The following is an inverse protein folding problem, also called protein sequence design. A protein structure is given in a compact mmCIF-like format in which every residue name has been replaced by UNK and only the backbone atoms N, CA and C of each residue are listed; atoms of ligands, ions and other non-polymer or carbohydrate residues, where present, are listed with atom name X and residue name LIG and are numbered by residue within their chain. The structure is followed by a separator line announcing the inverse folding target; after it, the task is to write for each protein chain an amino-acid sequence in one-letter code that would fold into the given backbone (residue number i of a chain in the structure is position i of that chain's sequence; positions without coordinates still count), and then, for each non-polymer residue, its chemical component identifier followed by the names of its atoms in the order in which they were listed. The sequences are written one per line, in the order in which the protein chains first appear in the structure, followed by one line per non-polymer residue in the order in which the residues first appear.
data_IF_494682099586
#
_entry.id   IF_494682099586
#
_cell.length_a   1.000
_cell.length_b   1.000
_cell.length_c   1.000
_cell.angle_alpha   90.00
_cell.angle_beta   90.00
_cell.angle_gamma   90.00
#
_symmetry.space_group_name_H-M   'P 1'
#
loop_
_entity.id
_entity.type
_entity.pdbx_description
1 polymer ?
#
# COMPACT_ATOMS: atom_id res chain seq x y z
N UNK A 1 -14.84 -33.27 -22.85
CA UNK A 1 -13.56 -32.22 -22.72
C UNK A 1 -12.80 -32.99 -21.96
N UNK A 2 -11.71 -33.39 -22.02
CA UNK A 2 -10.76 -34.07 -21.48
C UNK A 2 -10.42 -33.27 -20.20
N UNK A 3 -9.65 -34.16 -19.30
CA UNK A 3 -9.36 -33.26 -17.75
C UNK A 3 -7.75 -32.49 -18.50
N UNK A 4 -7.26 -32.92 -19.55
CA UNK A 4 -5.84 -32.74 -20.07
C UNK A 4 -6.28 -31.26 -20.89
N UNK A 5 -7.34 -30.93 -21.54
CA UNK A 5 -7.46 -29.78 -22.31
C UNK A 5 -8.08 -28.36 -21.18
N UNK A 6 -8.41 -29.17 -19.82
CA UNK A 6 -8.46 -28.09 -19.15
C UNK A 6 -7.64 -27.43 -18.19
N UNK A 7 -6.69 -28.68 -17.76
CA UNK A 7 -5.12 -28.29 -17.54
C UNK A 7 -4.38 -27.40 -18.47
N UNK A 8 -4.31 -27.67 -19.42
CA UNK A 8 -3.76 -26.96 -20.47
C UNK A 8 -4.28 -25.77 -20.70
N UNK A 9 -5.46 -25.34 -20.84
CA UNK A 9 -5.77 -23.55 -20.75
C UNK A 9 -5.68 -23.23 -19.32
N UNK A 10 -5.43 -23.78 -18.30
CA UNK A 10 -5.46 -23.05 -16.97
C UNK A 10 -3.90 -22.32 -17.02
N UNK A 11 -2.81 -23.49 -17.58
CA UNK A 11 -1.33 -23.69 -17.55
C UNK A 11 -1.03 -22.18 -18.53
N UNK A 12 -1.51 -22.18 -19.90
CA UNK A 12 -0.99 -21.12 -20.67
C UNK A 12 -1.89 -19.73 -19.70
N UNK A 13 -3.38 -19.60 -19.01
CA UNK A 13 -3.68 -18.40 -18.39
C UNK A 13 -2.46 -17.90 -17.42
N UNK A 14 -2.57 -18.58 -16.69
CA UNK A 14 -1.22 -18.56 -15.52
C UNK A 14 0.07 -17.98 -16.07
N UNK A 15 0.85 -18.58 -17.14
CA UNK A 15 1.51 -18.04 -17.62
C UNK A 15 1.72 -16.64 -18.25
N UNK A 16 0.15 -16.46 -18.83
CA UNK A 16 -0.35 -15.13 -19.16
C UNK A 16 -0.07 -14.06 -18.34
N UNK A 17 -0.91 -14.27 -16.97
CA UNK A 17 -1.06 -13.53 -15.78
C UNK A 17 0.58 -13.00 -15.21
N UNK A 18 1.19 -14.06 -15.46
CA UNK A 18 2.92 -14.35 -14.67
C UNK A 18 3.51 -12.85 -15.74
N UNK A 19 3.70 -13.38 -16.87
CA UNK A 19 4.02 -12.71 -18.06
C UNK A 19 3.90 -10.53 -17.88
N UNK A 20 2.29 -10.63 -17.89
CA UNK A 20 1.42 -9.48 -18.06
C UNK A 20 2.14 -8.81 -16.29
N UNK A 21 1.87 -9.08 -15.68
CA UNK A 21 2.26 -8.63 -14.34
C UNK A 21 3.67 -8.51 -13.84
N UNK A 22 4.60 -9.28 -14.85
CA UNK A 22 6.18 -9.44 -14.85
C UNK A 22 6.25 -8.08 -15.52
N UNK A 23 5.77 -7.98 -16.85
CA UNK A 23 5.74 -6.40 -17.60
C UNK A 23 5.15 -5.18 -16.88
N UNK A 24 4.32 -5.23 -16.01
CA UNK A 24 3.62 -4.15 -15.13
C UNK A 24 4.95 -3.57 -14.22
N UNK A 25 5.55 -4.90 -13.09
CA UNK A 25 6.00 -4.65 -12.19
C UNK A 25 7.62 -4.05 -13.09
N UNK A 26 8.11 -4.29 -14.02
CA UNK A 26 9.24 -3.96 -14.53
C UNK A 26 8.88 -2.50 -15.45
N UNK A 27 7.68 -2.18 -15.57
CA UNK A 27 7.78 -1.10 -16.45
C UNK A 27 7.14 -0.12 -15.69
N UNK A 28 6.37 -0.10 -14.76
CA UNK A 28 5.51 0.46 -13.67
C UNK A 28 6.62 2.09 -13.28
N UNK A 29 6.66 2.32 -13.57
CA UNK A 29 7.26 3.90 -12.79
C UNK A 29 5.92 4.65 -12.08
N UNK A 30 5.95 5.24 -10.56
CA UNK A 30 4.91 5.96 -9.98
C UNK A 30 3.94 5.26 -9.03
N UNK A 31 3.67 6.26 -8.36
CA UNK A 31 2.74 5.57 -7.36
C UNK A 31 1.21 4.73 -7.56
N UNK A 32 0.54 4.47 -6.72
CA UNK A 32 -0.29 3.70 -7.31
C UNK A 32 -1.12 3.48 -7.64
N UNK A 33 -1.96 5.24 -8.14
CA UNK A 33 -2.99 5.31 -9.31
C UNK A 33 -2.37 5.38 -10.58
N UNK A 34 -1.37 5.58 -10.70
CA UNK A 34 -0.59 5.60 -11.90
C UNK A 34 -0.53 3.78 -12.36
N UNK A 35 -0.76 2.94 -11.64
CA UNK A 35 -0.80 1.30 -11.58
C UNK A 35 -2.25 0.93 -11.88
N UNK A 36 -3.06 1.43 -11.09
CA UNK A 36 -4.61 1.40 -11.32
C UNK A 36 -5.00 1.39 -13.08
N UNK A 37 -4.45 2.81 -13.47
CA UNK A 37 -4.95 3.32 -14.63
C UNK A 37 -4.63 1.93 -15.67
N UNK A 38 -3.22 1.72 -15.54
CA UNK A 38 -2.45 0.66 -16.62
C UNK A 38 -2.89 -0.92 -16.06
N UNK A 39 -3.33 -1.07 -14.98
CA UNK A 39 -4.27 -2.61 -14.48
C UNK A 39 -5.48 -2.51 -15.32
N UNK A 40 -6.21 -1.41 -15.33
CA UNK A 40 -7.67 -1.30 -15.63
C UNK A 40 -7.15 -1.53 -17.14
N UNK A 41 -6.41 -0.82 -18.40
CA UNK A 41 -6.09 -0.44 -19.78
C UNK A 41 -5.85 -2.50 -19.90
N UNK A 42 -5.32 -2.81 -19.08
CA UNK A 42 -4.49 -4.59 -19.51
C UNK A 42 -5.70 -5.57 -19.10
N UNK A 43 -6.50 -5.48 -17.76
CA UNK A 43 -6.96 -6.65 -17.52
C UNK A 43 -8.71 -6.04 -17.98
N UNK A 44 -8.95 -4.48 -17.92
CA UNK A 44 -10.44 -4.28 -18.70
C UNK A 44 -10.28 -4.11 -19.86
N UNK A 45 -9.65 -3.83 -20.33
CA UNK A 45 -10.11 -3.25 -22.15
C UNK A 45 -9.07 -3.74 -22.99
N UNK A 46 -7.98 -3.98 -22.84
CA UNK A 46 -7.05 -4.91 -23.58
C UNK A 46 -7.75 -6.69 -23.77
N UNK A 47 -7.63 -7.29 -22.18
CA UNK A 47 -7.64 -8.84 -22.20
C UNK A 47 -9.23 -9.04 -21.75
N UNK A 48 -9.62 -8.25 -21.53
CA UNK A 48 -11.19 -8.58 -20.84
C UNK A 48 -11.56 -9.59 -19.95
N UNK A 49 -10.54 -9.71 -18.91
CA UNK A 49 -10.55 -10.52 -18.15
C UNK A 49 -11.44 -10.15 -16.44
N UNK A 50 -11.57 -9.40 -16.53
CA UNK A 50 -12.46 -8.49 -15.46
C UNK A 50 -13.09 -7.62 -16.04
N UNK A 51 -14.15 -7.47 -16.08
CA UNK A 51 -15.75 -6.49 -15.39
C UNK A 51 -14.98 -4.85 -15.01
N UNK A 52 -15.63 -3.94 -15.46
CA UNK A 52 -14.82 -2.56 -14.65
C UNK A 52 -15.52 -2.34 -13.30
N UNK A 53 -16.56 -2.96 -13.41
CA UNK A 53 -17.32 -3.51 -11.61
C UNK A 53 -16.55 -3.79 -10.52
N UNK A 54 -16.00 -5.33 -11.63
CA UNK A 54 -15.17 -6.42 -10.79
C UNK A 54 -13.88 -5.72 -10.40
N UNK A 55 -13.54 -4.82 -11.63
CA UNK A 55 -11.91 -4.36 -11.05
C UNK A 55 -11.97 -2.96 -9.89
N UNK A 56 -13.05 -2.30 -10.12
CA UNK A 56 -13.48 -0.71 -8.77
C UNK A 56 -13.71 -1.71 -7.81
N UNK A 57 -14.39 -2.85 -7.59
CA UNK A 57 -14.33 -3.48 -6.26
C UNK A 57 -12.54 -4.03 -5.69
N UNK A 58 -11.85 -4.47 -6.76
CA UNK A 58 -10.63 -5.25 -6.94
C UNK A 58 -9.92 -3.60 -5.70
N UNK A 59 -9.58 -2.16 -7.10
CA UNK A 59 -9.41 -0.85 -6.48
C UNK A 59 -9.78 -0.60 -5.22
N UNK A 60 -10.83 -0.57 -4.76
CA UNK A 60 -11.13 -0.63 -3.04
C UNK A 60 -10.60 -1.84 -2.21
N UNK A 61 -10.19 -2.95 -2.30
CA UNK A 61 -10.12 -3.91 -1.44
C UNK A 61 -8.55 -3.59 -1.28
N UNK A 62 -8.04 -4.08 -2.38
CA UNK A 62 -6.57 -3.79 -2.35
C UNK A 62 -6.24 -2.17 -1.67
N UNK A 63 -6.54 -1.10 -1.76
CA UNK A 63 -6.68 0.63 -1.02
C UNK A 63 -6.99 0.24 0.43
N UNK A 64 -7.70 -0.42 0.79
CA UNK A 64 -8.44 -1.49 2.01
C UNK A 64 -7.27 -1.99 3.01
N UNK A 65 -6.94 -2.51 1.90
CA UNK A 65 -5.42 -3.88 2.54
C UNK A 65 -4.66 -3.66 3.24
N UNK A 66 -3.75 -3.47 4.18
CA UNK A 66 -2.36 -3.11 4.06
C UNK A 66 -1.06 -3.83 3.49
N UNK A 67 -0.41 -2.97 2.92
CA UNK A 67 0.59 -3.26 1.41
C UNK A 67 0.64 -2.60 0.21
N UNK A 68 2.19 -2.63 -0.64
CA UNK A 68 1.74 -1.95 -1.47
C UNK A 68 0.36 -2.12 -2.53
N UNK A 69 -0.31 -1.05 -2.96
CA UNK A 69 -1.39 -1.40 -3.83
C UNK A 69 -1.25 -2.90 -4.83
N UNK A 70 0.06 -2.29 -6.00
CA UNK A 70 -0.08 -3.08 -7.05
C UNK A 70 0.53 -4.71 -6.18
N UNK A 71 1.10 -5.17 -5.39
CA UNK A 71 0.93 -6.56 -4.90
C UNK A 71 -0.29 -7.02 -4.05
N UNK A 72 -1.30 -6.20 -3.85
CA UNK A 72 -2.56 -6.35 -3.28
C UNK A 72 -3.52 -6.30 -4.24
N UNK A 73 -3.27 -6.05 -5.33
CA UNK A 73 -3.81 -6.13 -6.67
C UNK A 73 -3.52 -7.40 -7.49
N UNK A 74 -2.42 -7.44 -7.65
CA UNK A 74 -1.91 -8.48 -8.45
C UNK A 74 -2.34 -9.95 -7.82
N UNK A 75 -1.89 -9.78 -6.82
CA UNK A 75 -2.51 -11.20 -5.46
C UNK A 75 -3.78 -11.38 -5.72
N UNK A 76 -5.09 -10.29 -6.04
CA UNK A 76 -6.38 -10.24 -6.23
C UNK A 76 -6.75 -10.56 -7.42
N UNK A 77 -6.38 -10.07 -8.72
CA UNK A 77 -6.79 -10.49 -9.65
C UNK A 77 -5.92 -12.27 -10.30
N UNK A 78 -5.05 -12.26 -9.79
CA UNK A 78 -4.41 -13.31 -9.79
C UNK A 78 -5.14 -14.41 -8.92
N UNK A 79 -5.65 -14.31 -8.17
CA UNK A 79 -6.77 -15.26 -7.17
C UNK A 79 -7.82 -15.33 -8.21
N UNK A 80 -8.73 -14.20 -8.37
CA UNK A 80 -10.00 -13.98 -9.31
C UNK A 80 -9.75 -14.99 -10.49
N UNK A 81 -8.78 -15.08 -10.90
CA UNK A 81 -8.56 -15.69 -12.76
C UNK A 81 -8.26 -16.72 -12.62
N UNK A 82 -7.07 -17.59 -11.42
CA UNK A 82 -6.56 -18.47 -11.16
C UNK A 82 -6.28 -19.56 -9.76
N UNK A 83 -7.09 -18.69 -8.86
CA UNK A 83 -7.05 -19.08 -7.64
C UNK A 83 -6.22 -19.24 -7.12
N UNK A 84 -5.21 -20.08 -6.17
CA UNK A 84 -3.92 -19.74 -5.88
C UNK A 84 -3.44 -19.77 -6.02
N UNK A 85 -2.28 -21.08 -7.13
CA UNK A 85 -1.53 -20.50 -8.13
C UNK A 85 -1.34 -19.34 -8.79
N UNK A 86 -2.73 -19.11 -9.70
CA UNK A 86 -2.85 -17.54 -10.07
C UNK A 86 -2.29 -16.48 -9.23
N UNK A 87 -2.37 -16.34 -7.83
CA UNK A 87 -2.32 -15.34 -6.89
C UNK A 87 -0.97 -15.44 -6.75
N UNK A 88 -0.17 -16.76 -6.23
CA UNK A 88 1.33 -16.79 -6.08
C UNK A 88 1.89 -16.35 -7.17
N UNK A 89 1.56 -16.84 -8.67
CA UNK A 89 2.22 -16.33 -9.86
C UNK A 89 1.94 -14.83 -10.00
N UNK A 90 1.13 -14.29 -10.02
CA UNK A 90 1.09 -12.58 -10.16
C UNK A 90 1.74 -12.11 -8.95
N UNK A 91 1.65 -12.26 -7.57
CA UNK A 91 2.50 -11.50 -6.97
C UNK A 91 3.88 -11.82 -6.95
N UNK A 92 4.22 -12.73 -7.38
CA UNK A 92 6.07 -13.32 -7.95
C UNK A 92 6.04 -12.22 -8.62
N UNK A 93 5.37 -12.51 -9.80
CA UNK A 93 5.65 -11.45 -11.12
C UNK A 93 6.08 -10.42 -10.91
N UNK A 94 4.86 -9.32 -10.29
CA UNK A 94 5.03 -8.20 -9.77
C UNK A 94 6.40 -7.33 -8.73
N UNK A 95 6.78 -8.72 -7.93
CA UNK A 95 7.96 -8.22 -7.23
C UNK A 95 9.31 -8.31 -7.56
N UNK A 96 9.16 -9.45 -8.63
CA UNK A 96 10.67 -10.25 -9.12
C UNK A 96 11.21 -8.97 -10.04
N UNK A 97 10.96 -8.46 -10.88
CA UNK A 97 11.62 -6.92 -11.70
C UNK A 97 12.27 -6.02 -10.04
N UNK A 98 11.36 -5.80 -9.70
CA UNK A 98 12.16 -4.35 -8.28
C UNK A 98 12.82 -5.54 -7.61
N UNK A 99 12.76 -6.60 -7.52
CA UNK A 99 13.65 -7.44 -6.33
C UNK A 99 15.12 -7.58 -6.98
N UNK A 100 15.04 -7.60 -8.40
CA UNK A 100 16.40 -8.19 -8.85
C UNK A 100 16.93 -7.12 -8.92
N UNK A 101 16.54 -5.66 -9.33
CA UNK A 101 17.52 -4.48 -9.33
C UNK A 101 18.02 -3.94 -7.99
N UNK A 102 17.00 -4.17 -6.78
CA UNK A 102 17.83 -3.93 -6.17
C UNK A 102 18.98 -4.99 -5.28
N UNK A 103 18.35 -6.12 -5.42
CA UNK A 103 19.80 -7.43 -5.47
C UNK A 103 20.30 -7.45 -5.89
N UNK A 104 20.51 -6.84 -7.41
CA UNK A 104 21.91 -6.73 -8.34
C UNK A 104 22.74 -5.16 -7.74
N UNK A 105 21.65 -3.85 -7.25
CA UNK A 105 22.77 -3.25 -6.67
C UNK A 105 23.36 -3.34 -5.39
N UNK A 106 22.57 -4.38 -4.48
CA UNK A 106 23.27 -4.28 -3.52
C UNK A 106 24.48 -5.38 -3.62
N UNK A 107 25.28 -6.26 -4.56
CA UNK A 107 26.18 -7.04 -4.66
C UNK A 107 27.27 -5.42 -4.68
N UNK A 108 27.11 -4.07 -5.28
CA UNK A 108 28.12 -3.26 -5.41
C UNK A 108 27.53 -2.19 -4.41
N UNK A 109 26.81 -2.43 -3.39
CA UNK A 109 25.89 -1.12 -3.16
C UNK A 109 27.26 -0.36 -2.87
N UNK A 110 28.51 -0.41 -2.30
CA UNK A 110 29.35 0.50 -1.51
C UNK A 110 30.34 0.63 -2.83
N UNK A 111 30.04 0.63 -3.73
CA UNK A 111 30.87 1.26 -5.12
C UNK A 111 29.86 2.03 -5.20
N UNK A 112 28.60 1.74 -5.55
CA UNK A 112 27.05 2.45 -5.74
C UNK A 112 27.37 3.84 -5.35
N UNK A 113 27.57 3.97 -4.25
CA UNK A 113 27.40 4.89 -2.93
C UNK A 113 28.63 5.51 -3.26
N UNK A 114 29.63 5.32 -3.41
CA UNK A 114 30.53 6.20 -3.79
C UNK A 114 31.08 6.84 -5.28
N UNK A 115 29.76 6.97 -5.70
CA UNK A 115 29.89 7.71 -7.04
C UNK A 115 28.72 8.89 -6.38
N UNK A 116 29.75 9.97 -6.71
CA UNK A 116 29.10 11.57 -6.59
C UNK A 116 27.34 11.97 -6.76
N UNK A 117 27.06 11.38 -7.87
CA UNK A 117 26.43 11.19 -8.68
C UNK A 117 24.93 10.55 -8.15
N UNK A 118 25.45 9.41 -7.59
CA UNK A 118 24.55 8.65 -6.66
C UNK A 118 24.21 9.03 -5.59
N UNK A 119 25.42 9.37 -4.67
CA UNK A 119 25.35 10.30 -3.16
C UNK A 119 24.54 11.27 -3.62
N UNK A 120 24.46 12.11 -4.68
CA UNK A 120 23.79 13.68 -4.61
C UNK A 120 22.31 13.32 -4.68
N UNK A 121 22.31 12.48 -5.95
CA UNK A 121 20.69 12.10 -5.89
C UNK A 121 19.55 11.77 -4.93
N UNK A 122 20.70 10.56 -4.05
CA UNK A 122 20.21 10.19 -3.03
C UNK A 122 19.75 10.85 -1.75
N UNK A 123 20.70 11.74 -1.67
CA UNK A 123 20.19 13.25 -0.80
C UNK A 123 18.83 14.01 -1.46
N UNK A 124 19.11 14.14 -2.84
CA UNK A 124 18.19 14.90 -3.14
C UNK A 124 16.49 14.17 -3.20
N UNK A 125 16.20 12.87 -3.48
CA UNK A 125 15.27 11.74 -2.49
C UNK A 125 14.76 11.94 -1.67
N UNK A 126 15.94 12.11 -0.71
CA UNK A 126 15.82 12.10 1.06
C UNK A 126 14.51 13.78 1.26
N UNK A 127 15.31 14.58 0.36
CA UNK A 127 14.66 16.21 0.71
C UNK A 127 13.21 15.82 0.00
N UNK A 128 13.00 15.29 -0.81
CA UNK A 128 11.87 15.12 -1.37
C UNK A 128 11.02 14.49 -0.89
N UNK A 129 11.57 12.78 -0.23
CA UNK A 129 10.43 12.09 0.93
C UNK A 129 10.42 12.82 2.00
N UNK A 130 11.24 13.66 2.90
CA UNK A 130 11.00 15.10 3.67
C UNK A 130 9.68 15.28 3.61
N UNK A 131 9.68 16.19 2.00
CA UNK A 131 8.70 17.28 2.14
C UNK A 131 7.27 16.68 1.69
N UNK A 132 7.30 15.41 0.98
CA UNK A 132 5.92 14.53 0.65
C UNK A 132 5.71 14.40 1.89
N UNK A 133 6.24 13.62 2.86
CA UNK A 133 5.84 13.12 3.92
C UNK A 133 4.90 14.21 4.66
N UNK A 134 5.89 15.37 5.05
CA UNK A 134 5.49 16.71 5.98
C UNK A 134 4.32 17.41 5.18
N UNK A 135 3.89 16.83 3.83
CA UNK A 135 2.31 17.97 2.79
C UNK A 135 1.83 16.89 3.67
N UNK A 136 2.12 15.50 3.38
CA UNK A 136 0.64 14.70 3.35
C UNK A 136 0.27 14.78 4.84
N UNK A 137 1.26 15.24 6.18
CA UNK A 137 0.74 15.41 7.26
C UNK A 137 -0.16 16.69 7.61
N UNK A 138 0.56 17.44 6.51
CA UNK A 138 0.17 19.10 6.97
C UNK A 138 -1.51 19.03 6.04
N UNK A 139 -1.65 18.28 5.21
CA UNK A 139 -2.87 18.21 4.53
C UNK A 139 -4.18 17.23 5.42
N UNK A 140 -3.21 16.13 6.32
CA UNK A 140 -4.27 15.11 6.83
C UNK A 140 -4.92 16.36 8.75
N UNK A 141 -3.98 17.20 8.38
CA UNK A 141 -4.13 18.43 10.04
C UNK A 141 -5.43 19.34 9.58
N UNK A 142 -4.93 19.54 8.17
CA UNK A 142 -6.10 20.59 7.85
C UNK A 142 -7.44 20.17 7.20
N UNK A 143 -8.05 18.82 7.04
CA UNK A 143 -8.89 18.02 7.44
C UNK A 143 -9.25 17.33 8.09
N UNK A 144 -8.61 17.14 9.41
CA UNK A 144 -9.04 16.94 10.79
C UNK A 144 -10.33 17.74 11.32
N UNK A 145 -11.37 17.02 11.56
CA UNK A 145 -12.11 17.70 12.54
C UNK A 145 -11.80 18.75 13.40
N UNK A 146 -12.36 19.93 13.46
CA UNK A 146 -12.13 20.92 14.46
C UNK A 146 -12.82 20.82 15.90
N UNK A 147 -12.93 19.37 15.75
CA UNK A 147 -13.17 19.79 18.02
C UNK A 147 -11.55 19.55 18.49
N UNK A 148 -12.50 19.72 19.52
CA UNK A 148 -11.49 19.97 20.43
C UNK A 148 -10.77 18.62 21.16
N UNK A 149 -11.29 17.91 21.01
CA UNK A 149 -11.09 16.53 21.52
C UNK A 149 -10.20 15.97 20.22
N UNK A 150 -10.64 16.05 19.00
CA UNK A 150 -9.13 15.33 17.84
C UNK A 150 -8.24 15.88 18.30
N UNK A 151 -8.09 17.70 18.72
CA UNK A 151 -6.70 18.69 18.41
C UNK A 151 -6.09 17.93 20.01
N UNK A 152 -6.92 18.18 21.23
CA UNK A 152 -6.46 17.61 22.02
C UNK A 152 -5.30 15.95 21.97
N UNK A 153 -6.05 15.11 21.58
CA UNK A 153 -5.55 13.85 21.48
C UNK A 153 -4.23 13.94 20.43
N UNK A 154 -4.75 14.59 18.85
CA UNK A 154 -3.43 14.99 18.39
C UNK A 154 -2.06 15.39 18.96
N UNK A 155 -2.47 16.25 19.71
CA UNK A 155 -1.67 17.41 20.58
C UNK A 155 -0.52 16.69 21.66
N UNK A 156 -1.57 15.30 22.07
CA UNK A 156 -0.71 14.39 23.20
C UNK A 156 0.04 13.88 22.42
N UNK A 157 -0.20 13.37 21.74
CA UNK A 157 0.11 11.90 21.03
C UNK A 157 1.39 12.74 20.07
N UNK A 158 1.48 13.61 19.42
CA UNK A 158 2.80 14.48 19.06
C UNK A 158 3.62 14.86 19.71
N UNK A 159 2.92 15.53 21.03
CA UNK A 159 4.01 15.39 21.90
C UNK A 159 4.59 14.52 23.03
N UNK A 160 3.98 13.13 23.09
CA UNK A 160 4.16 11.43 23.50
C UNK A 160 5.52 11.19 22.73
N UNK A 161 5.42 11.45 21.09
CA UNK A 161 6.26 11.11 20.18
C UNK A 161 7.45 11.80 19.95
N UNK A 162 7.59 13.17 20.30
CA UNK A 162 9.02 14.04 20.88
C UNK A 162 9.06 13.90 21.40
N UNK A 163 8.78 13.33 22.91
CA UNK A 163 9.32 13.26 24.39
C UNK A 163 10.04 12.14 24.20
N UNK A 164 9.09 10.53 24.17
CA UNK A 164 10.04 9.23 23.15
C UNK A 164 11.37 9.55 22.40
N UNK A 165 11.18 10.41 21.34
CA UNK A 165 12.39 10.61 20.42
C UNK A 165 13.49 10.84 20.99
N UNK A 166 12.89 12.70 21.79
CA UNK A 166 14.36 13.19 22.58
C UNK A 166 15.15 12.41 23.77
N UNK A 167 14.05 11.75 24.74
CA UNK A 167 15.02 10.38 25.26
C UNK A 167 14.98 9.51 24.76
N UNK A 168 15.39 9.11 23.12
CA UNK A 168 15.66 7.70 23.18
C UNK A 168 15.16 6.78 23.25
N UNK A 169 13.76 6.74 24.04
CA UNK A 169 12.83 5.43 24.17
C UNK A 169 12.24 5.33 22.66
N UNK A 170 12.90 3.98 22.59
CA UNK A 170 12.31 3.40 21.06
C UNK A 170 10.33 2.48 21.47
N UNK A 171 9.76 3.53 21.80
CA UNK A 171 7.92 3.28 21.60
C UNK A 171 7.87 2.59 20.03
N UNK A 172 7.41 1.44 19.99
CA UNK A 172 6.56 1.00 18.74
C UNK A 172 5.57 1.83 18.52
N UNK A 173 5.19 2.73 17.31
CA UNK A 173 3.93 3.39 16.37
C UNK A 173 2.54 2.89 16.80
N UNK A 174 2.81 1.39 16.51
CA UNK A 174 1.46 0.15 17.47
C UNK A 174 0.99 0.43 18.43
N UNK A 175 1.58 1.01 19.52
CA UNK A 175 1.45 1.49 20.61
C UNK A 175 0.41 2.94 20.37
N UNK A 176 1.09 3.83 19.92
CA UNK A 176 0.22 5.27 20.16
C UNK A 176 -1.08 4.77 19.51
N UNK A 177 -1.11 4.07 17.98
CA UNK A 177 -2.19 3.96 17.34
C UNK A 177 -3.54 3.47 18.25
N UNK A 178 -3.12 2.03 18.85
CA UNK A 178 -3.98 1.70 19.58
C UNK A 178 -4.56 1.92 20.99
N UNK A 179 -3.33 2.59 21.39
CA UNK A 179 -4.52 3.89 22.57
C UNK A 179 -4.74 4.93 22.40
N UNK A 180 -4.31 5.47 20.99
CA UNK A 180 -5.07 6.52 20.60
C UNK A 180 -6.34 6.23 19.88
N UNK A 181 -6.63 4.65 19.63
CA UNK A 181 -7.80 4.21 19.01
C UNK A 181 -8.90 3.71 20.12
N UNK A 182 -8.13 3.16 21.37
CA UNK A 182 -9.12 2.65 22.63
C UNK A 182 -9.97 4.15 23.12
N UNK A 183 -8.94 5.39 22.98
CA UNK A 183 -9.17 6.75 23.67
C UNK A 183 -10.10 6.87 22.95
N UNK A 184 -10.36 6.76 21.64
CA UNK A 184 -11.33 7.62 20.66
C UNK A 184 -12.54 6.60 20.90
N UNK A 185 -12.88 5.17 20.72
CA UNK A 185 -14.07 4.74 21.47
C UNK A 185 -14.34 4.64 22.54
N UNK A 186 -13.47 4.72 24.03
CA UNK A 186 -14.05 5.12 25.33
C UNK A 186 -15.04 6.79 24.73
N UNK A 187 -14.24 7.24 24.63
CA UNK A 187 -15.34 8.53 24.37
C UNK A 187 -16.48 8.61 23.70
N UNK A 188 -16.14 8.04 22.48
CA UNK A 188 -17.29 7.95 21.63
C UNK A 188 -18.74 7.07 22.37
N UNK A 189 -18.07 5.75 22.73
CA UNK A 189 -19.30 5.28 24.01
C UNK A 189 -19.98 5.65 25.34
N UNK A 190 -19.18 6.50 25.65
CA UNK A 190 -19.47 7.28 26.59
C UNK A 190 -20.32 8.73 26.11
N UNK A 191 -20.44 9.18 25.16
CA UNK A 191 -21.19 10.35 24.13
C UNK A 191 -22.45 9.04 24.04
N UNK A 192 -22.07 8.66 23.46
CA UNK A 192 -23.40 7.52 23.14
C UNK A 192 -24.26 7.41 23.89
N UNK A 193 -24.11 6.86 25.06
CA UNK A 193 -24.71 6.53 26.04
C UNK A 193 -25.09 7.92 26.97
N UNK A 194 -24.50 8.89 27.03
CA UNK A 194 -25.20 10.25 27.71
C UNK A 194 -26.17 10.82 26.45
N UNK A 195 -26.32 10.69 25.10
CA UNK A 195 -27.57 10.59 24.47
C UNK A 195 -28.58 9.31 24.49
N UNK A 196 -28.30 8.70 24.85
CA UNK A 196 -29.31 7.63 25.30
C UNK A 196 -30.15 7.98 26.30
N UNK A 197 -29.30 8.48 27.28
CA UNK A 197 -29.66 8.88 28.32
C UNK A 197 -29.91 10.36 29.09
N UNK A 198 -30.09 10.96 28.04
CA UNK A 198 -31.07 12.30 27.37
C UNK A 198 -32.29 12.37 26.73
N UNK A 199 -32.27 11.33 26.53
CA UNK A 199 -33.83 11.10 25.27
C UNK A 199 -35.02 10.04 26.20
N UNK A 200 -34.80 10.23 27.75
CA UNK A 200 -35.32 9.68 28.32
C UNK A 200 -35.72 10.98 29.24
#
# INVERSE_FOLDING_TARGET
MGAGEVTGMKQTRTRALFATFFKIGAFTFGGGYAMVALLEHEFVEEKQWVTREEFLDMVAIAESTPGPMAVNSATYIGYKLEGVPGAAASTLAVCLPSFAVIYAISLFFDQFLQLSVVSSAFRGIQVCVVYLVLSAGLKTLKNLKKDAFSRAVLAAVLLAMVSCSVLAVSFSSIFYILLSGAAGLAVYGVQQLRKEAGAK
#
